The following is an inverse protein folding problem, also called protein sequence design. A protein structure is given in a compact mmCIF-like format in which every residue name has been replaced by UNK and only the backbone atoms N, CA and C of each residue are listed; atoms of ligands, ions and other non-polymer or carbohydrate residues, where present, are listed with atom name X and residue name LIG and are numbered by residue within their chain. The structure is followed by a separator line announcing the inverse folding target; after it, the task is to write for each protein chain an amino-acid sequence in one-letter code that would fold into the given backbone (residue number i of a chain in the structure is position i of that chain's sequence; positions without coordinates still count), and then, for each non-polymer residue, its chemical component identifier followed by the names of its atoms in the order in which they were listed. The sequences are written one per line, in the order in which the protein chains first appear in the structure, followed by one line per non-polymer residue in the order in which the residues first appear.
data_IF_700761998529
#
_entry.id   IF_700761998529
#
_cell.length_a   1.000
_cell.length_b   1.000
_cell.length_c   1.000
_cell.angle_alpha   90.00
_cell.angle_beta   90.00
_cell.angle_gamma   90.00
#
_symmetry.space_group_name_H-M   'P 1'
#
loop_
_entity.id
_entity.type
_entity.pdbx_description
1 polymer ?
#
# COMPACT_ATOMS: atom_id res chain seq x y z
N UNK A 1 48.74 33.43 37.27
CA UNK A 1 49.12 32.41 35.94
C UNK A 1 48.14 31.14 36.24
N UNK A 2 48.26 30.27 37.15
CA UNK A 2 47.39 28.91 37.62
C UNK A 2 45.42 29.50 37.64
N UNK A 3 45.48 30.73 38.60
CA UNK A 3 43.77 30.72 38.46
C UNK A 3 43.49 31.23 37.43
N UNK A 4 44.18 31.46 36.36
CA UNK A 4 43.34 32.36 35.35
C UNK A 4 43.05 31.56 34.40
N UNK A 5 44.01 30.33 34.38
CA UNK A 5 44.11 28.97 33.43
C UNK A 5 42.82 28.17 33.67
N UNK A 6 42.85 28.56 35.03
CA UNK A 6 41.63 27.20 35.67
C UNK A 6 39.92 28.13 35.22
N UNK A 7 39.67 29.43 35.29
CA UNK A 7 38.75 29.94 35.14
C UNK A 7 38.61 30.41 33.45
N UNK A 8 39.14 30.54 32.46
CA UNK A 8 39.67 29.94 31.06
C UNK A 8 39.17 28.58 30.62
N UNK A 9 39.39 27.67 31.33
CA UNK A 9 39.19 26.59 30.89
C UNK A 9 37.26 25.92 31.90
N UNK A 10 37.04 26.88 32.56
CA UNK A 10 35.87 26.49 33.41
C UNK A 10 34.77 27.12 32.41
N UNK A 11 34.99 28.31 32.09
CA UNK A 11 34.34 29.70 31.03
C UNK A 11 34.01 28.67 29.27
N UNK A 12 35.28 27.99 29.01
CA UNK A 12 34.99 27.51 27.71
C UNK A 12 34.09 25.83 27.92
N UNK A 13 34.71 25.21 28.95
CA UNK A 13 33.86 23.63 29.71
C UNK A 13 32.14 24.27 29.43
N UNK A 14 31.23 25.85 30.07
CA UNK A 14 30.43 25.99 30.13
C UNK A 14 30.18 26.57 29.05
N UNK A 15 30.57 27.50 28.04
CA UNK A 15 30.00 27.43 26.77
C UNK A 15 30.22 26.64 25.55
N UNK A 16 30.49 25.14 25.91
CA UNK A 16 30.86 23.98 25.34
C UNK A 16 29.70 23.22 25.92
N UNK A 17 29.03 23.21 26.76
CA UNK A 17 27.88 22.33 27.43
C UNK A 17 26.34 23.56 26.72
N UNK A 18 26.28 24.21 26.69
CA UNK A 18 25.06 25.08 26.04
C UNK A 18 25.50 25.21 24.58
N UNK A 19 26.46 24.56 23.53
CA UNK A 19 26.54 24.47 22.26
C UNK A 19 25.72 23.07 21.68
N UNK A 20 25.59 22.28 22.93
CA UNK A 20 24.75 20.76 22.94
C UNK A 20 23.38 20.61 22.92
N UNK A 21 22.70 21.76 22.97
CA UNK A 21 21.38 21.86 23.18
C UNK A 21 20.54 21.73 21.33
N UNK A 22 21.11 20.85 21.00
CA UNK A 22 20.33 20.71 19.72
C UNK A 22 19.07 20.71 19.71
N UNK A 23 18.60 21.95 19.01
CA UNK A 23 17.04 22.76 18.94
C UNK A 23 16.68 20.58 17.73
N UNK A 24 15.86 20.19 18.79
CA UNK A 24 14.85 19.14 18.25
C UNK A 24 13.65 19.82 17.33
N UNK A 25 13.86 20.11 16.07
CA UNK A 25 12.27 20.56 15.78
C UNK A 25 11.62 19.51 15.57
N UNK A 26 10.68 19.57 16.71
CA UNK A 26 9.02 18.59 15.89
C UNK A 26 8.68 19.32 14.67
N UNK A 27 8.63 18.10 13.86
CA UNK A 27 7.75 18.19 12.72
C UNK A 27 6.27 18.15 12.82
N UNK A 28 5.64 18.75 12.85
CA UNK A 28 3.62 18.52 13.06
C UNK A 28 3.59 18.03 11.29
N UNK A 29 3.52 16.06 11.46
CA UNK A 29 3.40 15.69 10.81
C UNK A 29 1.95 15.22 10.75
N UNK A 30 0.49 15.95 11.08
CA UNK A 30 -0.06 16.09 10.88
C UNK A 30 -0.98 16.82 10.25
N UNK A 31 -0.06 18.35 10.09
CA UNK A 31 -0.15 18.95 9.13
C UNK A 31 -0.19 18.99 7.70
N UNK A 32 0.67 17.41 7.84
CA UNK A 32 0.70 16.90 6.26
C UNK A 32 0.17 15.83 5.61
N UNK A 33 -1.13 15.66 6.69
CA UNK A 33 -1.78 14.90 6.30
C UNK A 33 -2.46 15.07 4.88
N UNK A 34 -2.96 14.09 4.10
CA UNK A 34 -3.46 14.37 2.74
C UNK A 34 -5.03 14.08 2.68
N UNK A 35 -6.16 14.17 2.15
CA UNK A 35 -7.62 14.03 2.25
C UNK A 35 -7.23 12.10 1.78
N UNK A 36 -8.04 11.19 2.75
CA UNK A 36 -8.04 10.11 2.02
C UNK A 36 -9.19 9.66 0.96
N UNK A 37 -8.30 9.10 -0.30
CA UNK A 37 -8.60 8.62 -1.36
C UNK A 37 -9.23 7.29 -1.17
N UNK A 38 -10.02 7.12 -2.57
CA UNK A 38 -10.63 5.29 -2.86
C UNK A 38 -9.21 4.63 -3.17
N UNK A 39 -8.58 3.07 -2.93
CA UNK A 39 -8.12 2.70 -3.15
C UNK A 39 -8.86 1.43 -3.93
N UNK A 40 -8.59 0.88 -4.89
CA UNK A 40 -9.01 -0.09 -5.80
C UNK A 40 -7.55 -1.02 -6.05
N UNK A 41 -7.86 -2.09 -5.69
CA UNK A 41 -7.26 -3.53 -5.48
C UNK A 41 -7.95 -4.70 -6.45
N UNK A 42 -7.03 -4.93 -7.98
CA UNK A 42 -8.42 -6.01 -7.94
C UNK A 42 -6.90 -6.88 -9.45
N UNK A 43 -6.85 -8.37 -8.86
CA UNK A 43 -5.72 -9.40 -9.21
C UNK A 43 -6.88 -10.18 -10.47
N UNK A 44 -6.42 -9.85 -11.76
CA UNK A 44 -6.94 -10.69 -12.65
C UNK A 44 -6.75 -11.72 -12.99
N UNK A 45 -7.12 -12.78 -12.88
CA UNK A 45 -6.46 -14.11 -13.40
C UNK A 45 -7.56 -14.55 -14.73
N UNK A 46 -6.74 -15.52 -15.71
CA UNK A 46 -7.54 -16.14 -16.24
C UNK A 46 -8.07 -17.67 -15.97
N UNK A 47 -9.34 -17.95 -16.22
CA UNK A 47 -10.03 -18.44 -15.67
C UNK A 47 -10.31 -19.13 -14.40
N UNK A 48 -10.26 -17.64 -13.68
CA UNK A 48 -10.74 -17.60 -12.08
C UNK A 48 -11.89 -15.88 -12.15
N UNK A 49 -12.56 -16.02 -11.36
CA UNK A 49 -13.54 -15.59 -10.70
C UNK A 49 -12.82 -13.71 -11.07
N UNK A 50 -13.52 -12.79 -10.65
CA UNK A 50 -12.49 -11.56 -10.74
C UNK A 50 -12.55 -11.49 -9.02
N UNK A 51 -11.80 -10.91 -8.17
CA UNK A 51 -11.94 -10.38 -6.88
C UNK A 51 -11.28 -8.88 -6.84
N UNK A 52 -11.84 -7.70 -5.91
CA UNK A 52 -11.45 -6.70 -6.00
C UNK A 52 -11.58 -6.49 -4.40
N UNK A 53 -10.44 -5.53 -3.84
CA UNK A 53 -10.47 -5.34 -2.71
C UNK A 53 -10.36 -3.78 -2.91
N UNK A 54 -11.52 -3.33 -2.09
CA UNK A 54 -11.56 -1.44 -2.02
C UNK A 54 -11.13 -0.98 -0.33
N UNK A 55 -10.61 -0.56 -0.48
CA UNK A 55 -10.33 0.20 0.81
C UNK A 55 -9.82 2.13 0.80
N UNK A 56 -9.29 2.65 1.44
CA UNK A 56 -9.04 3.88 1.72
C UNK A 56 -7.21 4.05 1.90
N UNK A 57 -6.79 5.25 1.20
CA UNK A 57 -5.36 5.59 1.58
C UNK A 57 -5.70 5.94 3.14
N UNK A 58 -4.06 5.48 3.93
CA UNK A 58 -4.18 6.24 5.00
C UNK A 58 -2.93 6.59 5.44
N UNK A 59 -2.96 7.26 6.67
CA UNK A 59 -1.70 8.49 7.36
C UNK A 59 -0.98 7.83 8.11
N UNK A 60 0.34 7.53 8.13
CA UNK A 60 0.76 6.48 9.12
C UNK A 60 1.08 6.78 10.29
N UNK A 61 -0.02 7.98 11.15
CA UNK A 61 -0.61 8.37 12.47
C UNK A 61 -1.57 7.31 12.58
N UNK A 62 -2.21 6.84 11.82
CA UNK A 62 -3.79 6.60 11.79
C UNK A 62 -3.59 4.58 12.37
N UNK A 63 -4.67 5.21 13.60
CA UNK A 63 -4.95 3.67 14.27
C UNK A 63 -4.93 2.48 13.86
N UNK A 64 -5.61 2.68 12.59
CA UNK A 64 -6.17 1.39 12.03
C UNK A 64 -6.06 1.61 10.83
N UNK A 65 -4.65 1.06 10.32
CA UNK A 65 -4.53 1.21 8.28
C UNK A 65 -5.69 -0.27 8.02
N UNK A 66 -5.61 0.36 6.76
CA UNK A 66 -6.26 -0.47 5.85
C UNK A 66 -7.86 -0.94 6.03
N UNK A 67 -8.88 0.20 6.48
CA UNK A 67 -9.76 -0.26 6.85
C UNK A 67 -10.49 -0.72 5.40
N UNK A 68 -11.56 -1.65 4.92
CA UNK A 68 -12.16 -2.64 3.89
C UNK A 68 -13.44 -1.86 3.78
N UNK A 69 -13.88 -0.99 2.57
CA UNK A 69 -15.02 -0.21 2.59
C UNK A 69 -16.16 -1.72 1.89
N UNK A 70 -16.69 -2.07 2.88
CA UNK A 70 -17.52 -2.85 2.44
C UNK A 70 -19.03 -2.04 1.77
N UNK A 71 -19.34 -0.74 2.09
CA UNK A 71 -20.50 -0.13 1.39
C UNK A 71 -19.76 0.42 0.26
N UNK A 72 -19.02 -0.08 -0.62
CA UNK A 72 -18.67 0.84 -1.61
C UNK A 72 -19.65 -0.19 -2.77
N UNK A 73 -19.74 0.65 -3.76
CA UNK A 73 -20.38 0.00 -4.97
C UNK A 73 -19.16 0.00 -6.34
N UNK A 74 -18.67 -1.36 -6.67
CA UNK A 74 -18.12 -2.07 -7.38
C UNK A 74 -18.94 -2.31 -8.70
N UNK A 75 -18.37 -1.82 -10.04
CA UNK A 75 -18.96 -2.25 -10.85
C UNK A 75 -17.89 -2.49 -12.12
N UNK A 76 -18.52 -3.76 -12.89
CA UNK A 76 -17.58 -4.66 -13.50
C UNK A 76 -17.70 -4.07 -15.38
N UNK A 77 -16.95 -3.61 -15.97
CA UNK A 77 -17.15 -3.64 -17.44
C UNK A 77 -16.12 -4.41 -18.13
N UNK A 78 -16.89 -4.95 -18.94
CA UNK A 78 -15.94 -5.98 -20.20
C UNK A 78 -15.94 -5.50 -21.23
N UNK A 79 -15.05 -5.36 -22.27
CA UNK A 79 -14.96 -4.74 -23.58
C UNK A 79 -15.87 -3.28 -23.78
N UNK A 80 -15.64 -2.41 -22.72
CA UNK A 80 -16.45 -1.23 -22.33
C UNK A 80 -17.76 -1.17 -22.22
N UNK A 81 -18.37 -2.52 -22.22
CA UNK A 81 -20.13 -2.79 -21.65
C UNK A 81 -19.93 -2.86 -20.03
N UNK A 82 -20.82 -2.21 -19.38
CA UNK A 82 -21.20 -2.42 -18.13
C UNK A 82 -21.71 -4.12 -17.96
N UNK A 83 -21.08 -4.83 -17.09
CA UNK A 83 -21.29 -6.13 -17.11
C UNK A 83 -21.78 -6.57 -15.43
N UNK A 84 -21.79 -6.16 -14.63
CA UNK A 84 -22.56 -6.39 -13.20
C UNK A 84 -21.78 -5.62 -12.47
N UNK A 85 -22.84 -5.42 -11.20
CA UNK A 85 -22.61 -5.09 -9.94
C UNK A 85 -21.71 -6.10 -9.10
N UNK A 86 -20.78 -5.84 -8.53
CA UNK A 86 -19.82 -7.36 -7.93
C UNK A 86 -20.65 -6.91 -6.48
N UNK A 87 -20.53 -8.26 -5.86
CA UNK A 87 -21.35 -8.60 -4.55
C UNK A 87 -19.90 -8.55 -3.38
N UNK A 88 -20.18 -8.25 -2.61
CA UNK A 88 -19.42 -7.78 -1.20
C UNK A 88 -19.48 -9.16 -0.52
N UNK A 89 -18.25 -9.85 -0.18
CA UNK A 89 -17.99 -11.27 0.46
C UNK A 89 -17.18 -10.92 1.81
N UNK A 90 -17.71 -11.46 2.69
CA UNK A 90 -16.79 -11.14 4.20
C UNK A 90 -15.35 -12.04 3.89
N UNK A 91 -14.75 -11.13 5.03
CA UNK A 91 -13.48 -11.66 5.09
C UNK A 91 -13.69 -12.98 6.68
N UNK A 92 -12.72 -13.68 6.18
CA UNK A 92 -12.47 -14.83 7.78
C UNK A 92 -11.65 -14.48 8.47
N UNK A 93 -12.42 -13.76 9.79
CA UNK A 93 -11.06 -13.47 10.11
C UNK A 93 -9.93 -14.48 10.83
N UNK A 94 -10.66 -15.77 11.12
CA UNK A 94 -9.44 -17.02 11.14
C UNK A 94 -8.62 -17.35 10.36
N UNK A 95 -8.27 -17.10 9.05
CA UNK A 95 -7.50 -17.18 8.26
C UNK A 95 -6.69 -15.41 8.28
N UNK A 96 -7.40 -14.81 8.99
CA UNK A 96 -7.05 -13.14 8.30
C UNK A 96 -7.31 -12.64 7.41
N UNK A 97 -7.75 -12.73 6.80
CA UNK A 97 -8.27 -12.42 4.94
C UNK A 97 -9.64 -11.32 5.06
N UNK A 98 -9.34 -10.28 4.91
CA UNK A 98 -10.20 -8.90 4.38
C UNK A 98 -11.64 -9.32 3.18
N UNK A 99 -12.54 -8.43 4.21
CA UNK A 99 -13.24 -8.85 2.95
C UNK A 99 -13.11 -8.04 1.73
N UNK A 100 -14.00 -8.45 0.78
CA UNK A 100 -13.92 -8.55 -0.96
C UNK A 100 -14.96 -8.49 -1.51
N UNK A 101 -15.00 -7.38 -3.13
CA UNK A 101 -16.01 -7.47 -3.73
C UNK A 101 -15.93 -8.81 -4.53
N UNK A 102 -16.90 -9.83 -5.31
CA UNK A 102 -16.42 -10.86 -6.28
C UNK A 102 -17.34 -10.73 -7.44
N UNK A 103 -16.55 -11.17 -8.54
CA UNK A 103 -17.75 -11.22 -9.96
C UNK A 103 -17.73 -12.57 -10.33
N UNK A 104 -19.03 -13.30 -10.78
CA UNK A 104 -19.49 -14.03 -11.31
C UNK A 104 -18.94 -14.30 -12.72
N UNK A 105 -18.40 -13.18 -13.68
CA UNK A 105 -17.47 -13.43 -14.49
C UNK A 105 -15.99 -13.74 -14.61
N UNK A 106 -15.89 -14.86 -15.40
CA UNK A 106 -14.47 -15.14 -15.51
C UNK A 106 -13.76 -14.52 -16.51
N UNK A 107 -12.81 -14.34 -16.89
CA UNK A 107 -11.75 -13.63 -17.66
C UNK A 107 -11.63 -14.19 -18.82
N UNK A 108 -11.29 -13.71 -19.87
CA UNK A 108 -10.39 -14.54 -21.04
C UNK A 108 -9.56 -14.02 -21.55
N UNK A 109 -8.57 -14.33 -21.94
CA UNK A 109 -7.10 -13.87 -23.08
C UNK A 109 -7.84 -13.42 -24.01
N UNK A 110 -7.52 -11.62 -24.15
CA UNK A 110 -7.81 -10.19 -24.59
C UNK A 110 -8.90 -9.70 -24.05
N UNK A 111 -9.44 -9.41 -23.23
CA UNK A 111 -11.02 -9.20 -22.67
C UNK A 111 -9.96 -7.92 -22.38
N UNK A 112 -11.10 -6.38 -22.00
CA UNK A 112 -10.44 -5.79 -21.20
C UNK A 112 -11.32 -5.60 -20.66
N UNK A 113 -10.68 -5.52 -19.02
CA UNK A 113 -11.79 -5.34 -17.90
C UNK A 113 -11.41 -4.01 -17.10
N UNK A 114 -12.16 -3.54 -16.98
CA UNK A 114 -12.11 -2.40 -16.02
C UNK A 114 -13.44 -2.16 -15.03
N UNK A 115 -12.54 -2.37 -13.94
CA UNK A 115 -13.09 -1.87 -12.95
C UNK A 115 -13.56 -0.52 -11.79
N UNK A 116 -14.52 0.10 -11.75
CA UNK A 116 -15.00 1.13 -10.80
C UNK A 116 -15.51 0.94 -9.80
N UNK A 117 -15.23 1.53 -8.85
CA UNK A 117 -15.72 1.50 -7.48
C UNK A 117 -15.69 3.18 -7.05
N UNK A 118 -17.11 3.43 -6.37
CA UNK A 118 -17.29 4.42 -5.97
C UNK A 118 -17.74 4.45 -4.25
N UNK A 119 -17.53 5.58 -3.86
CA UNK A 119 -17.64 5.71 -2.27
C UNK A 119 -18.16 7.06 -1.71
N UNK A 120 -19.06 7.35 -1.30
CA UNK A 120 -19.39 8.62 -0.75
C UNK A 120 -18.86 9.64 -0.04
N UNK A 121 -17.55 9.15 0.50
CA UNK A 121 -16.75 10.33 1.46
C UNK A 121 -15.50 10.27 0.46
N UNK A 122 -15.45 9.05 -0.57
CA UNK A 122 -13.61 9.09 -1.14
C UNK A 122 -13.76 9.33 -2.35
N UNK A 123 -15.20 9.66 -3.57
CA UNK A 123 -15.52 9.95 -4.76
C UNK A 123 -15.37 8.36 -5.26
N UNK A 124 -14.81 8.63 -6.52
CA UNK A 124 -15.04 7.47 -7.86
C UNK A 124 -13.13 6.96 -8.22
N UNK A 125 -12.75 5.91 -7.70
CA UNK A 125 -11.43 5.66 -8.73
C UNK A 125 -12.00 4.04 -9.52
N UNK A 126 -10.96 4.19 -10.38
CA UNK A 126 -11.79 3.16 -11.50
C UNK A 126 -9.98 2.49 -12.23
N UNK A 127 -9.81 1.58 -12.58
CA UNK A 127 -8.54 0.86 -13.20
C UNK A 127 -9.13 0.08 -14.45
N UNK A 128 -8.15 -0.15 -15.37
CA UNK A 128 -8.59 -1.00 -16.55
C UNK A 128 -7.21 -1.50 -16.93
N UNK A 129 -7.51 -2.73 -17.18
CA UNK A 129 -6.01 -3.80 -17.37
C UNK A 129 -7.19 -4.39 -19.14
N UNK A 130 -5.97 -5.38 -19.64
CA UNK A 130 -6.32 -6.14 -20.58
C UNK A 130 -5.81 -7.42 -20.52
N UNK A 131 -6.71 -8.59 -20.46
CA UNK A 131 -6.14 -9.81 -20.13
C UNK A 131 -4.94 -10.33 -21.03
N UNK A 132 -3.68 -10.94 -20.72
CA UNK A 132 -2.68 -11.03 -21.12
C UNK A 132 -2.58 -12.61 -21.89
N UNK A 133 -1.72 -12.76 -22.84
CA UNK A 133 -1.69 -14.29 -23.61
C UNK A 133 -0.65 -14.71 -22.33
N UNK A 134 -1.62 -16.28 -21.97
CA UNK A 134 -0.77 -16.99 -20.74
C UNK A 134 0.57 -17.21 -21.75
N UNK A 135 1.91 -16.90 -20.61
CA UNK A 135 3.27 -17.10 -20.87
C UNK A 135 3.71 -18.77 -20.98
N UNK A 136 4.12 -18.71 -22.42
CA UNK A 136 4.88 -20.21 -22.48
C UNK A 136 5.87 -19.83 -22.37
N UNK A 137 6.77 -20.80 -20.86
CA UNK A 137 7.71 -21.14 -20.84
C UNK A 137 8.53 -22.21 -21.55
N UNK A 138 9.46 -21.67 -22.44
CA UNK A 138 9.83 -22.58 -23.53
C UNK A 138 11.02 -23.24 -22.54
N UNK A 139 11.62 -22.44 -21.67
CA UNK A 139 13.31 -22.66 -21.07
C UNK A 139 12.88 -22.28 -19.46
N UNK A 140 13.01 -23.09 -18.46
CA UNK A 140 12.93 -22.26 -16.60
C UNK A 140 14.50 -23.12 -16.75
N UNK A 141 15.76 -21.74 -16.65
CA UNK A 141 17.02 -22.29 -16.05
C UNK A 141 16.84 -21.69 -14.65
N UNK A 142 16.56 -22.96 -13.41
CA UNK A 142 16.94 -22.06 -12.26
C UNK A 142 18.01 -22.27 -11.46
N UNK A 143 18.29 -20.66 -11.94
CA UNK A 143 19.65 -20.54 -11.39
C UNK A 143 19.31 -20.23 -9.77
N UNK A 144 20.10 -21.73 -9.27
CA UNK A 144 20.48 -21.80 -7.66
C UNK A 144 21.66 -20.84 -7.65
N UNK A 145 21.53 -19.90 -7.58
CA UNK A 145 22.83 -19.15 -6.84
C UNK A 145 23.07 -19.56 -5.36
N UNK A 146 24.18 -19.77 -4.75
CA UNK A 146 24.32 -19.83 -3.37
C UNK A 146 23.87 -18.76 -2.64
N UNK A 147 23.17 -18.18 -1.54
CA UNK A 147 22.96 -16.92 -0.99
C UNK A 147 24.36 -16.56 -0.58
N UNK A 148 24.73 -15.14 -0.71
CA UNK A 148 25.74 -14.94 0.13
C UNK A 148 26.23 -14.74 1.11
N UNK A 149 25.12 -15.26 2.24
CA UNK A 149 25.31 -15.86 3.38
C UNK A 149 25.82 -17.33 3.73
N UNK A 150 25.24 -18.00 2.37
CA UNK A 150 26.59 -19.35 2.44
C UNK A 150 27.56 -19.28 2.23
N UNK A 151 28.77 -18.56 2.26
CA UNK A 151 29.91 -18.32 2.02
C UNK A 151 30.44 -17.83 2.90
N UNK A 152 29.88 -18.36 4.11
CA UNK A 152 31.32 -18.35 5.44
C UNK A 152 31.67 -19.70 5.56
N UNK A 153 32.71 -20.12 5.05
CA UNK A 153 33.75 -21.18 5.83
C UNK A 153 34.73 -20.90 6.16
#
# INVERSE_FOLDING_TARGET
MKQIKSILINTICIVSLFGLMSCIKEIDLESLRPDPTLVVNCVAITGEPLTVSVSRTWFFTDDHPNVTLDKAEVNLFVNGVFKERMSFQEGDEAFNTKGYFKSDFIPVKGDRIRVEASYPEYGVASAETVMPEPAQVLNCLLYTSPSPRDRSV
#
